data_IF_087069761232
#
_entry.id   IF_087069761232
#
_cell.length_a   1.000
_cell.length_b   1.000
_cell.length_c   1.000
_cell.angle_alpha   90.00
_cell.angle_beta   90.00
_cell.angle_gamma   90.00
#
_symmetry.space_group_name_H-M   'P 1'
#
loop_
_entity.id
_entity.type
_entity.pdbx_description
1 polymer ?
#
# COMPACT_ATOMS: atom_id res chain seq x y z
N UNK A 1 -17.49 12.67 -51.12
CA UNK A 1 -17.12 13.14 -50.29
C UNK A 1 -16.69 12.76 -48.46
N UNK A 2 -15.71 12.10 -48.83
CA UNK A 2 -14.92 11.10 -48.01
C UNK A 2 -13.51 11.06 -47.81
N UNK A 3 -12.91 12.09 -48.34
CA UNK A 3 -11.41 12.44 -48.29
C UNK A 3 -11.01 13.07 -46.73
N UNK A 4 -12.43 14.12 -46.38
CA UNK A 4 -11.99 14.31 -45.22
C UNK A 4 -12.38 13.85 -44.00
N UNK A 5 -13.06 13.01 -43.65
CA UNK A 5 -12.99 12.17 -42.84
C UNK A 5 -11.81 11.56 -42.29
N UNK A 6 -11.74 10.71 -43.56
CA UNK A 6 -9.99 9.89 -42.93
C UNK A 6 -8.85 11.16 -41.97
N UNK A 7 -8.59 12.42 -42.72
CA UNK A 7 -7.69 13.20 -42.71
C UNK A 7 -8.04 13.78 -40.83
N UNK A 8 -9.54 13.86 -40.87
CA UNK A 8 -9.88 14.12 -39.08
C UNK A 8 -9.56 12.62 -38.33
N UNK A 9 -9.97 11.73 -38.44
CA UNK A 9 -9.50 10.43 -38.07
C UNK A 9 -7.98 10.07 -37.89
N UNK A 10 -6.82 10.93 -38.49
CA UNK A 10 -6.06 10.55 -38.34
C UNK A 10 -5.14 11.82 -37.49
N UNK A 11 -5.91 12.77 -37.97
CA UNK A 11 -5.92 14.27 -36.57
C UNK A 11 -6.12 13.42 -35.47
N UNK A 12 -7.10 13.03 -35.25
CA UNK A 12 -7.74 12.28 -33.69
C UNK A 12 -7.00 11.54 -33.12
N UNK A 13 -5.81 10.60 -33.93
CA UNK A 13 -5.25 10.10 -33.17
C UNK A 13 -3.93 9.93 -33.32
N UNK A 14 -3.65 11.14 -34.01
CA UNK A 14 -2.29 11.95 -33.54
C UNK A 14 -2.54 12.44 -31.98
N UNK A 15 -3.59 13.05 -32.12
CA UNK A 15 -4.06 13.87 -30.51
C UNK A 15 -4.30 12.64 -29.48
N UNK A 16 -4.81 12.03 -29.84
CA UNK A 16 -4.57 10.59 -28.80
C UNK A 16 -3.36 10.15 -28.49
N UNK A 17 -2.60 9.76 -29.29
CA UNK A 17 -1.36 9.51 -28.76
C UNK A 17 -0.28 10.32 -28.21
N UNK A 18 -0.57 11.59 -28.46
CA UNK A 18 0.29 13.00 -27.45
C UNK A 18 -0.37 12.71 -25.98
N UNK A 19 -1.84 12.60 -25.79
CA UNK A 19 -2.67 12.81 -24.97
C UNK A 19 -2.10 11.35 -24.15
N UNK A 20 -1.72 10.07 -24.93
CA UNK A 20 -1.85 9.16 -24.23
C UNK A 20 -0.10 8.64 -23.91
N UNK A 21 0.99 9.58 -24.64
CA UNK A 21 1.95 9.54 -23.64
C UNK A 21 2.14 11.18 -22.83
N UNK A 22 1.03 11.79 -22.65
CA UNK A 22 0.71 12.05 -21.18
C UNK A 22 0.08 11.49 -20.29
N UNK A 23 -0.60 10.59 -20.17
CA UNK A 23 -1.59 10.01 -19.32
C UNK A 23 -0.78 8.96 -18.89
N UNK A 24 -0.16 7.91 -19.94
CA UNK A 24 0.81 6.71 -19.52
C UNK A 24 1.73 7.21 -18.50
N UNK A 25 2.08 8.32 -18.70
CA UNK A 25 3.19 9.20 -17.25
C UNK A 25 2.28 9.10 -16.29
N UNK A 26 1.48 8.90 -15.52
CA UNK A 26 0.74 9.18 -14.58
C UNK A 26 0.71 8.28 -13.51
N UNK A 27 0.55 6.81 -13.59
CA UNK A 27 0.55 5.72 -13.13
C UNK A 27 1.74 4.64 -13.09
N UNK A 28 2.35 4.32 -14.32
CA UNK A 28 3.73 4.02 -13.83
C UNK A 28 4.65 4.84 -13.25
N UNK A 29 4.02 6.02 -12.53
CA UNK A 29 4.78 7.49 -12.07
C UNK A 29 5.09 7.58 -10.68
N UNK A 30 4.26 6.36 -9.84
CA UNK A 30 4.35 6.46 -8.74
C UNK A 30 5.26 5.98 -8.12
N UNK A 31 5.85 4.61 -8.96
CA UNK A 31 6.81 4.25 -8.24
C UNK A 31 8.38 5.04 -8.40
N UNK A 32 8.63 5.48 -9.93
CA UNK A 32 9.51 6.63 -10.41
C UNK A 32 9.57 7.46 -9.65
N UNK A 33 8.44 8.37 -9.16
CA UNK A 33 8.23 9.29 -8.48
C UNK A 33 8.65 9.34 -7.37
N UNK A 34 8.79 8.20 -6.57
CA UNK A 34 9.33 7.78 -5.15
C UNK A 34 10.98 7.69 -5.45
N UNK A 35 11.33 7.16 -6.05
CA UNK A 35 12.48 6.87 -6.83
C UNK A 35 13.58 8.03 -7.13
N UNK A 36 12.89 8.68 -7.58
CA UNK A 36 13.33 10.31 -8.17
C UNK A 36 13.03 11.14 -7.44
N UNK A 37 11.70 11.19 -6.49
CA UNK A 37 12.04 12.35 -5.26
C UNK A 37 12.90 11.96 -4.36
N UNK A 38 13.34 10.93 -4.22
CA UNK A 38 14.64 10.60 -3.56
C UNK A 38 16.17 11.08 -4.03
N UNK A 39 15.90 11.09 -5.38
CA UNK A 39 16.90 11.71 -6.17
C UNK A 39 17.19 12.84 -6.51
N UNK A 40 16.36 13.64 -6.71
CA UNK A 40 16.14 15.20 -6.53
C UNK A 40 16.75 15.88 -5.29
N UNK A 41 17.18 15.15 -4.39
CA UNK A 41 17.91 15.86 -3.09
C UNK A 41 19.14 15.58 -3.29
N UNK A 42 19.73 15.25 -4.37
CA UNK A 42 21.39 15.39 -4.79
C UNK A 42 21.71 16.40 -5.67
N UNK A 43 20.99 17.47 -5.85
CA UNK A 43 21.13 18.65 -6.81
C UNK A 43 20.96 19.76 -6.37
N UNK A 44 21.47 20.56 -5.77
CA UNK A 44 22.14 21.64 -5.14
C UNK A 44 23.24 21.90 -4.69
N UNK A 45 24.52 22.29 -5.17
CA UNK A 45 26.10 22.39 -4.81
C UNK A 45 25.58 24.01 -3.58
N UNK A 46 25.02 24.37 -2.77
CA UNK A 46 25.23 25.42 -1.75
C UNK A 46 25.57 24.63 -0.36
N UNK A 47 26.68 25.03 0.36
CA UNK A 47 27.02 24.98 1.78
C UNK A 47 26.70 23.30 2.47
N UNK A 48 27.43 23.16 3.76
CA UNK A 48 27.08 21.84 4.26
C UNK A 48 25.54 21.98 4.72
N UNK A 49 24.82 21.97 4.07
CA UNK A 49 23.46 21.42 4.46
C UNK A 49 23.61 20.25 5.44
N UNK A 50 22.77 20.30 6.57
CA UNK A 50 22.83 19.01 7.34
C UNK A 50 22.12 18.16 6.46
N UNK A 51 22.75 16.80 6.38
CA UNK A 51 21.66 15.90 5.17
C UNK A 51 20.77 15.75 5.90
N UNK A 52 19.39 15.94 5.56
CA UNK A 52 18.02 15.92 5.95
C UNK A 52 17.72 14.50 6.64
N UNK A 53 17.13 14.18 7.56
CA UNK A 53 17.23 13.42 8.42
C UNK A 53 16.04 12.26 8.05
N UNK A 54 16.02 10.84 7.94
CA UNK A 54 14.88 9.97 8.00
C UNK A 54 13.26 10.58 8.27
N UNK A 55 13.51 10.86 9.89
CA UNK A 55 12.57 10.90 10.20
C UNK A 55 11.74 12.57 9.31
N UNK A 56 12.25 13.10 9.33
CA UNK A 56 12.10 14.11 8.61
C UNK A 56 11.44 14.22 7.14
N UNK A 57 12.51 13.15 6.46
CA UNK A 57 11.41 12.84 4.92
C UNK A 57 10.09 12.53 5.29
N UNK A 58 10.64 11.38 6.31
CA UNK A 58 9.06 10.44 6.64
C UNK A 58 7.90 11.36 6.98
N UNK A 59 7.84 12.21 7.82
CA UNK A 59 6.69 13.21 8.36
C UNK A 59 6.60 14.32 7.08
N UNK A 60 7.58 14.88 6.55
CA UNK A 60 7.36 15.95 5.28
C UNK A 60 6.33 15.51 4.22
N UNK A 61 6.43 13.76 4.27
CA UNK A 61 5.23 13.36 3.14
C UNK A 61 4.63 12.82 3.49
N UNK A 62 4.40 12.34 5.01
CA UNK A 62 3.25 12.01 5.67
C UNK A 62 3.19 12.51 7.13
N UNK A 63 2.28 13.96 6.79
CA UNK A 63 2.24 14.66 8.61
C UNK A 63 1.26 14.25 8.67
N UNK A 64 1.66 13.92 10.72
CA UNK A 64 1.24 13.06 11.60
C UNK A 64 1.97 11.50 11.54
N UNK A 65 2.58 11.29 10.74
CA UNK A 65 3.40 10.38 10.58
C UNK A 65 4.63 10.36 12.08
N UNK A 66 4.12 8.64 12.82
CA UNK A 66 4.57 8.62 14.39
C UNK A 66 5.94 7.62 14.34
N UNK A 67 7.39 8.35 14.32
CA UNK A 67 8.65 7.78 14.30
C UNK A 67 9.31 7.16 15.70
N UNK A 68 9.78 5.85 15.75
CA UNK A 68 10.08 5.26 17.25
C UNK A 68 11.67 4.92 16.88
N UNK A 69 12.15 4.92 17.78
CA UNK A 69 13.51 4.19 17.90
C UNK A 69 13.61 3.21 19.04
N UNK A 70 13.17 1.62 18.63
CA UNK A 70 13.71 0.31 19.49
C UNK A 70 13.73 -0.65 18.73
N UNK A 71 14.24 -1.79 19.08
CA UNK A 71 13.58 -3.01 18.85
C UNK A 71 12.33 -3.60 18.47
N UNK A 72 11.74 -3.66 17.47
CA UNK A 72 10.86 -4.13 17.39
C UNK A 72 10.46 -5.27 16.42
N UNK A 73 11.37 -6.38 16.08
CA UNK A 73 11.71 -7.27 15.63
C UNK A 73 10.81 -8.32 16.50
N UNK A 74 10.04 -8.16 17.14
CA UNK A 74 9.51 -9.30 18.17
C UNK A 74 8.42 -10.28 16.99
N UNK A 75 8.38 -11.69 17.10
CA UNK A 75 7.75 -12.41 16.30
C UNK A 75 5.84 -11.62 17.06
N UNK A 76 6.03 -11.30 17.54
CA UNK A 76 3.93 -11.45 18.55
C UNK A 76 3.77 -10.60 17.85
N UNK A 77 3.88 -9.36 16.81
CA UNK A 77 3.42 -8.50 16.15
C UNK A 77 2.42 -9.92 15.08
N UNK A 78 3.19 -11.33 15.09
CA UNK A 78 2.40 -11.99 13.45
C UNK A 78 1.40 -13.17 14.45
N UNK A 79 1.87 -12.99 15.71
CA UNK A 79 0.77 -14.52 16.36
C UNK A 79 0.26 -14.44 17.37
N UNK A 80 -0.16 -12.49 17.70
CA UNK A 80 -0.74 -12.47 19.13
C UNK A 80 -1.40 -10.95 18.51
N UNK A 81 -2.80 -11.49 19.06
CA UNK A 81 -3.66 -10.46 18.68
C UNK A 81 -3.82 -9.44 19.94
N UNK A 82 -3.60 -9.67 20.85
CA UNK A 82 -3.03 -8.51 21.91
C UNK A 82 -1.65 -7.70 22.35
N UNK A 83 -0.82 -8.12 20.74
CA UNK A 83 0.02 -7.71 21.11
C UNK A 83 -0.64 -5.71 20.93
N UNK A 84 0.11 -4.83 21.04
CA UNK A 84 -0.26 -3.02 21.75
C UNK A 84 -0.34 -2.51 20.31
N UNK A 85 -0.22 -2.42 19.39
CA UNK A 85 -0.36 -2.16 17.74
C UNK A 85 -0.87 -0.76 17.80
N UNK A 86 -1.77 -0.04 18.55
CA UNK A 86 -2.26 0.77 18.67
C UNK A 86 -1.85 1.72 19.51
N UNK A 87 -0.66 1.36 20.89
CA UNK A 87 0.51 2.20 21.05
C UNK A 87 1.20 2.68 19.95
N UNK A 88 1.70 2.47 18.60
CA UNK A 88 2.62 2.60 18.09
C UNK A 88 2.09 3.45 17.25
N UNK A 89 1.38 3.83 16.87
CA UNK A 89 0.41 5.32 16.07
C UNK A 89 0.26 6.66 17.53
N UNK A 90 0.88 5.73 18.89
CA UNK A 90 0.92 7.12 19.80
C UNK A 90 2.41 8.02 20.01
N UNK A 91 2.61 9.35 20.58
CA UNK A 91 3.64 10.02 20.68
C UNK A 91 3.93 9.96 22.14
N UNK A 92 5.35 9.68 22.14
CA UNK A 92 5.28 9.33 23.69
C UNK A 92 5.37 8.30 24.57
N UNK A 93 5.51 7.43 24.03
CA UNK A 93 5.40 5.52 24.17
C UNK A 93 6.30 4.79 24.84
N UNK A 94 6.02 3.95 25.96
CA UNK A 94 7.53 3.27 26.55
C UNK A 94 7.60 2.54 25.77
N UNK A 95 8.85 2.84 25.03
CA UNK A 95 9.46 1.31 23.99
C UNK A 95 10.05 0.50 24.96
N UNK A 96 10.59 0.45 25.97
CA UNK A 96 11.02 -0.71 26.79
C UNK A 96 10.00 -1.59 26.70
N UNK A 97 9.07 -1.35 27.37
CA UNK A 97 8.01 -2.01 27.40
C UNK A 97 7.31 -2.56 26.60
N UNK A 98 7.62 -2.27 25.04
CA UNK A 98 6.92 -2.95 24.08
C UNK A 98 8.45 -3.52 23.53
N UNK A 99 9.29 -3.77 23.50
CA UNK A 99 10.24 -4.21 23.04
C UNK A 99 10.48 -5.45 24.08
N UNK A 100 10.16 -5.23 24.89
CA UNK A 100 10.12 -6.52 26.20
C UNK A 100 9.07 -7.01 26.45
N UNK A 101 7.82 -6.84 25.63
CA UNK A 101 6.52 -6.73 25.85
C UNK A 101 6.19 -8.53 25.86
N UNK A 102 5.71 -9.55 26.38
CA UNK A 102 5.54 -10.76 26.78
C UNK A 102 3.89 -10.95 26.57
N UNK A 103 3.07 -11.89 25.99
CA UNK A 103 1.96 -12.57 26.03
C UNK A 103 1.47 -13.09 27.57
N UNK A 104 0.56 -12.29 28.03
CA UNK A 104 -0.24 -12.87 29.01
C UNK A 104 -1.16 -13.97 28.72
N UNK A 105 -1.06 -15.34 29.08
CA UNK A 105 -2.04 -16.34 28.68
C UNK A 105 -2.41 -16.86 27.41
N UNK A 106 -3.47 -17.47 26.77
CA UNK A 106 -3.91 -17.35 25.67
C UNK A 106 -4.35 -16.05 24.92
N UNK A 107 -4.05 -16.86 23.30
CA UNK A 107 -4.02 -16.14 22.64
C UNK A 107 -6.02 -15.16 22.18
N UNK A 108 -5.98 -14.15 22.43
CA UNK A 108 -7.12 -13.90 22.75
C UNK A 108 -8.43 -13.98 21.15
N UNK A 109 -9.13 -13.90 21.01
CA UNK A 109 -9.83 -13.84 19.42
C UNK A 109 -10.53 -12.96 19.59
N UNK A 110 -10.01 -12.81 17.93
CA UNK A 110 -9.95 -11.38 16.79
C UNK A 110 -10.58 -10.65 17.46
N UNK A 111 -12.14 -11.50 17.35
CA UNK A 111 -13.22 -10.38 17.85
C UNK A 111 -13.77 -10.06 19.16
N UNK A 112 -12.81 -10.07 19.97
CA UNK A 112 -13.07 -9.76 21.24
C UNK A 112 -12.84 -8.53 21.57
N UNK A 113 -13.92 -7.83 22.89
CA UNK A 113 -13.98 -6.74 22.96
C UNK A 113 -12.99 -5.56 23.18
N UNK A 114 -11.81 -6.64 24.23
CA UNK A 114 -10.26 -6.05 24.05
C UNK A 114 -9.24 -5.69 23.01
N UNK A 115 -9.38 -6.57 22.14
CA UNK A 115 -8.81 -6.66 20.27
C UNK A 115 -9.68 -5.71 20.01
N UNK A 116 -10.64 -5.60 19.81
CA UNK A 116 -11.53 -4.84 19.10
C UNK A 116 -11.82 -3.29 19.41
N UNK A 117 -11.32 -2.88 21.00
CA UNK A 117 -11.40 -1.72 21.51
C UNK A 117 -9.63 -1.10 21.01
N UNK A 118 -8.65 -2.45 21.11
CA UNK A 118 -7.45 -1.70 20.37
C UNK A 118 -7.09 -1.33 19.27
N UNK A 119 -7.80 -2.03 18.51
CA UNK A 119 -8.08 -2.23 16.93
C UNK A 119 -9.06 -0.87 16.74
N UNK A 120 -9.65 -0.36 17.72
CA UNK A 120 -10.78 0.80 17.22
C UNK A 120 -9.91 2.13 17.83
N UNK A 121 -8.91 2.30 18.87
CA UNK A 121 -7.93 3.32 18.75
C UNK A 121 -6.70 3.74 18.15
N UNK A 122 -6.45 2.92 16.89
CA UNK A 122 -5.46 3.06 15.74
C UNK A 122 -6.62 4.29 15.10
N UNK A 123 -5.46 5.23 14.90
CA UNK A 123 -6.02 6.56 13.99
C UNK A 123 -6.48 6.24 12.86
N UNK A 124 -7.65 6.49 11.81
CA UNK A 124 -7.88 6.37 10.54
C UNK A 124 -6.67 6.66 9.61
N UNK A 125 -5.96 6.20 8.68
CA UNK A 125 -4.92 6.68 7.62
C UNK A 125 -3.30 7.01 8.87
N UNK A 126 -3.64 6.37 9.65
CA UNK A 126 -2.48 6.62 10.67
C UNK A 126 -1.10 5.71 9.94
N UNK A 127 0.13 6.79 10.19
CA UNK A 127 1.48 5.52 9.41
C UNK A 127 2.27 5.56 10.77
N UNK A 128 2.93 4.51 11.66
CA UNK A 128 3.93 4.53 12.26
C UNK A 128 4.89 3.52 11.95
N UNK A 129 6.56 4.44 11.95
CA UNK A 129 7.32 3.70 11.51
C UNK A 129 8.38 3.32 13.23
N UNK A 130 8.98 2.22 12.92
CA UNK A 130 9.96 1.90 13.64
C UNK A 130 11.26 1.33 13.56
N UNK A 131 12.18 2.03 13.80
CA UNK A 131 13.69 1.62 13.45
C UNK A 131 14.67 1.24 14.48
N UNK A 132 15.19 0.12 14.10
CA UNK A 132 15.98 -0.41 14.98
C UNK A 132 17.21 0.59 15.37
N UNK A 133 17.56 0.86 17.12
CA UNK A 133 18.78 1.58 17.09
C UNK A 133 19.78 1.61 16.11
N UNK A 134 20.80 0.50 16.02
CA UNK A 134 21.79 0.37 14.92
C UNK A 134 21.65 1.00 13.60
N UNK A 135 20.29 0.64 13.49
CA UNK A 135 19.87 1.27 12.18
C UNK A 135 20.14 2.85 11.93
N UNK A 136 19.68 3.30 12.92
CA UNK A 136 19.45 4.72 13.01
C UNK A 136 20.95 5.61 13.12
N UNK A 137 21.98 4.86 13.86
CA UNK A 137 23.13 4.94 13.87
C UNK A 137 23.82 4.90 12.37
N UNK A 138 23.25 3.82 11.66
CA UNK A 138 24.01 4.03 10.66
C UNK A 138 23.54 4.85 9.65
N UNK A 139 22.49 5.70 9.37
CA UNK A 139 21.49 6.41 8.77
C UNK A 139 22.58 7.41 8.59
N UNK A 140 22.54 8.15 10.34
CA UNK A 140 23.37 8.91 10.75
C UNK A 140 24.45 9.26 10.00
N UNK A 141 25.11 7.96 9.62
CA UNK A 141 26.50 8.43 9.40
C UNK A 141 26.54 8.36 7.59
N UNK A 142 25.54 7.52 7.29
CA UNK A 142 25.29 7.07 5.50
C UNK A 142 23.98 7.47 5.04
N UNK A 143 24.09 8.78 4.62
CA UNK A 143 22.55 9.64 4.04
C UNK A 143 21.89 8.64 2.92
N UNK A 144 22.95 7.83 1.93
CA UNK A 144 22.37 7.10 0.82
C UNK A 144 21.75 5.58 1.18
N UNK A 145 22.35 5.51 2.97
CA UNK A 145 21.72 4.21 3.88
C UNK A 145 20.11 4.69 4.11
N UNK A 146 20.14 5.60 4.79
CA UNK A 146 18.84 6.64 4.90
C UNK A 146 18.12 6.70 4.08
N UNK A 147 18.17 7.12 2.56
CA UNK A 147 17.48 7.19 1.32
C UNK A 147 17.15 5.78 1.09
N UNK A 148 17.80 5.08 1.45
CA UNK A 148 17.48 3.34 0.90
C UNK A 148 16.29 3.02 1.74
N UNK A 149 16.43 3.52 3.42
CA UNK A 149 14.98 3.07 4.26
C UNK A 149 14.11 3.88 3.91
N UNK A 150 14.30 5.21 3.33
CA UNK A 150 13.30 5.64 2.94
C UNK A 150 12.58 5.03 1.76
N UNK A 151 13.08 4.53 0.74
CA UNK A 151 12.67 4.00 -0.38
C UNK A 151 11.89 2.70 0.40
N UNK A 152 12.48 2.07 0.81
CA UNK A 152 12.03 0.64 1.03
C UNK A 152 10.62 1.07 2.15
N UNK A 153 10.63 1.58 2.88
CA UNK A 153 9.28 1.96 3.36
C UNK A 153 8.39 2.29 2.59
N UNK A 154 8.38 3.37 1.74
CA UNK A 154 7.78 4.15 0.79
C UNK A 154 7.36 3.05 -0.10
N UNK A 155 8.19 2.09 -0.47
CA UNK A 155 7.55 0.84 -1.75
C UNK A 155 6.73 0.17 -1.01
N UNK A 156 7.06 -0.24 0.29
CA UNK A 156 5.99 -0.93 0.62
C UNK A 156 4.77 -0.28 1.35
N UNK A 157 4.79 0.35 1.80
CA UNK A 157 3.43 0.84 1.85
C UNK A 157 2.88 0.92 0.81
N UNK A 158 3.40 1.41 -0.59
CA UNK A 158 2.48 1.31 -1.20
C UNK A 158 2.13 0.41 -2.45
N UNK A 159 2.98 -0.70 -2.05
CA UNK A 159 2.63 -2.28 -2.59
C UNK A 159 1.59 -3.26 -1.91
N UNK A 160 1.66 -2.46 -0.33
CA UNK A 160 0.34 -3.02 0.24
C UNK A 160 -0.42 -2.35 0.33
N UNK A 161 -0.85 -1.29 -0.24
CA UNK A 161 -2.10 -0.25 -0.88
C UNK A 161 -2.62 -1.35 -1.67
N UNK A 162 -1.90 -1.33 -3.09
CA UNK A 162 -1.74 -2.13 -3.94
C UNK A 162 -2.43 -3.57 -3.82
N UNK A 163 -1.63 -4.32 -3.13
CA UNK A 163 -1.76 -5.57 -2.65
C UNK A 163 -3.73 -5.45 -2.19
N UNK A 164 -3.91 -4.81 -1.36
CA UNK A 164 -4.74 -5.01 -0.56
C UNK A 164 -6.52 -4.45 -1.41
N UNK A 165 -6.34 -3.66 -2.15
CA UNK A 165 -7.24 -2.80 -3.26
C UNK A 165 -7.53 -3.85 -4.21
N UNK A 166 -6.49 -4.57 -4.36
CA UNK A 166 -6.52 -5.96 -5.77
C UNK A 166 -7.17 -6.65 -5.13
N UNK A 167 -7.10 -7.22 -3.72
CA UNK A 167 -8.02 -8.27 -3.32
C UNK A 167 -9.58 -8.03 -3.02
N UNK A 168 -9.30 -6.37 -2.16
CA UNK A 168 -11.07 -5.94 -1.69
C UNK A 168 -10.46 -5.00 -2.04
N UNK A 169 -11.52 -4.40 -3.44
CA UNK A 169 -11.57 -3.43 -3.79
C UNK A 169 -12.17 -2.36 -2.90
N UNK A 170 -11.80 -0.99 -2.55
CA UNK A 170 -12.13 0.05 -1.77
C UNK A 170 -11.77 -0.45 -0.14
N UNK A 171 -10.77 -1.47 0.31
CA UNK A 171 -10.15 -1.72 1.93
C UNK A 171 -9.32 -0.67 2.18
N UNK A 172 -8.76 -0.30 1.06
CA UNK A 172 -7.88 0.70 1.89
C UNK A 172 -7.91 1.78 1.79
N UNK A 173 -9.55 2.03 2.02
CA UNK A 173 -9.90 3.69 2.00
C UNK A 173 -9.56 3.70 4.00
N UNK A 174 -8.70 5.11 4.25
CA UNK A 174 -8.43 5.11 5.59
C UNK A 174 -7.76 3.88 6.18
N UNK A 175 -7.22 3.31 5.95
CA UNK A 175 -6.28 2.07 5.91
C UNK A 175 -4.96 2.82 6.74
N UNK A 176 -4.67 2.48 8.16
CA UNK A 176 -3.54 2.57 8.63
C UNK A 176 -2.53 1.45 8.82
N UNK A 177 -1.27 2.22 8.52
CA UNK A 177 0.06 1.24 8.18
C UNK A 177 0.99 1.20 9.12
N UNK A 178 1.71 0.07 9.76
CA UNK A 178 3.20 0.68 10.53
C UNK A 178 3.86 -0.49 10.27
N UNK A 179 5.29 -0.08 10.15
CA UNK A 179 6.41 -1.17 9.67
C UNK A 179 7.44 -0.36 11.04
N UNK A 180 7.90 -1.68 10.80
CA UNK A 180 9.58 -2.05 11.26
C UNK A 180 10.36 -2.18 11.10
N UNK A 181 11.69 -1.98 11.15
CA UNK A 181 12.89 -2.01 10.36
C UNK A 181 13.72 -2.93 11.42
N UNK A 182 14.41 -3.66 10.95
CA UNK A 182 15.38 -4.57 11.76
C UNK A 182 16.53 -4.44 12.07
N UNK A 183 17.28 -4.41 12.87
CA UNK A 183 18.48 -4.92 12.69
C UNK A 183 19.67 -4.63 11.73
N UNK A 184 19.31 -5.77 10.39
CA UNK A 184 19.68 -5.97 9.51
C UNK A 184 19.52 -4.98 8.56
N UNK A 185 18.50 -4.44 8.53
CA UNK A 185 18.09 -2.61 7.30
C UNK A 185 16.99 -3.71 6.72
N UNK A 186 16.30 -4.82 7.08
CA UNK A 186 15.42 -5.49 6.12
C UNK A 186 14.36 -5.07 7.01
N UNK A 187 12.81 -5.60 6.45
CA UNK A 187 11.30 -5.25 7.13
C UNK A 187 11.47 -6.12 8.03
N UNK A 188 11.18 -6.12 9.58
CA UNK A 188 11.23 -6.72 10.53
C UNK A 188 10.00 -7.26 10.87
N UNK A 189 8.95 -6.18 10.76
CA UNK A 189 7.67 -6.21 10.97
C UNK A 189 6.77 -5.38 9.94
N UNK A 190 5.41 -5.63 9.98
CA UNK A 190 4.46 -5.01 9.40
C UNK A 190 2.98 -5.06 9.43
N UNK A 191 1.97 -3.95 9.80
CA UNK A 191 0.82 -4.70 10.53
C UNK A 191 -0.14 -3.51 9.54
N UNK A 192 -1.02 -3.82 8.76
CA UNK A 192 -2.09 -3.01 8.22
C UNK A 192 -3.69 -2.52 8.77
N UNK A 193 -3.99 -1.81 9.27
CA UNK A 193 -5.32 -2.09 9.72
C UNK A 193 -6.09 -1.21 9.35
N UNK A 194 -7.43 -1.78 9.17
CA UNK A 194 -8.61 -0.63 8.47
C UNK A 194 -9.23 0.09 9.96
N UNK A 195 -9.70 1.05 10.31
CA UNK A 195 -10.29 1.81 10.80
C UNK A 195 -11.53 1.06 11.50
N UNK A 196 -12.01 1.47 13.07
CA UNK A 196 -13.30 0.96 12.98
C UNK A 196 -14.97 1.34 11.99
N UNK A 197 -15.31 0.57 11.53
CA UNK A 197 -16.68 1.02 10.72
C UNK A 197 -17.87 1.32 11.94
N UNK A 198 -18.47 2.93 11.64
CA UNK A 198 -19.17 3.22 12.28
C UNK A 198 -20.46 2.17 12.05
N UNK A 199 -20.82 1.76 13.43
CA UNK A 199 -22.05 0.57 13.31
C UNK A 199 -23.23 1.55 13.54
N UNK A 200 -24.00 2.56 12.48
CA UNK A 200 -25.05 2.83 12.43
C UNK A 200 -26.39 2.04 13.34
N UNK A 201 -26.65 2.19 14.38
CA UNK A 201 -27.49 0.87 14.81
C UNK A 201 -28.52 1.32 13.85
N UNK A 202 -29.51 0.69 13.45
CA UNK A 202 -30.96 0.59 13.20
C UNK A 202 -31.58 1.83 13.98
N UNK A 203 -32.37 2.34 13.61
CA UNK A 203 -33.89 2.89 14.04
C UNK A 203 -34.72 2.40 13.65
N UNK A 204 -35.64 1.94 14.03
CA UNK A 204 -36.71 0.30 13.43
C UNK A 204 -37.57 1.50 12.16
N UNK A 205 -37.84 2.44 11.98
CA UNK A 205 -38.76 3.15 11.46
C UNK A 205 -38.02 3.79 9.77
N UNK A 206 -36.72 3.64 9.20
CA UNK A 206 -35.73 3.94 7.58
C UNK A 206 -36.74 3.19 6.92
N UNK A 207 -37.47 2.81 6.56
CA UNK A 207 -37.19 2.11 4.92
C UNK A 207 -36.75 2.46 3.71
N UNK A 208 -35.46 2.01 4.14
CA UNK A 208 -34.52 1.99 3.85
C UNK A 208 -33.41 0.21 3.44
N UNK A 209 -32.76 0.03 2.21
CA UNK A 209 -31.75 -1.11 2.41
C UNK A 209 -30.85 -0.76 3.60
N UNK A 210 -30.45 -1.93 4.28
CA UNK A 210 -29.56 -2.14 5.45
C UNK A 210 -28.28 -1.56 4.68
N UNK A 211 -27.18 -1.41 5.68
CA UNK A 211 -26.06 -1.21 4.89
C UNK A 211 -25.34 -2.44 4.47
N UNK A 212 -25.53 -3.45 4.78
CA UNK A 212 -25.51 -4.54 4.37
C UNK A 212 -26.16 -4.99 3.31
N UNK A 213 -27.09 -4.89 3.06
CA UNK A 213 -27.76 -5.02 1.17
C UNK A 213 -27.13 -3.71 0.75
N UNK A 214 -26.66 -2.31 1.11
CA UNK A 214 -26.24 -1.48 0.19
C UNK A 214 -24.92 -1.79 -0.37
N UNK A 215 -23.96 -2.62 0.77
CA UNK A 215 -22.61 -3.27 0.60
C UNK A 215 -22.88 -3.97 -0.57
N UNK A 216 -23.64 -5.11 0.13
CA UNK A 216 -23.84 -6.31 -0.78
C UNK A 216 -24.33 -6.10 -2.72
N UNK A 217 -24.92 -4.77 -2.53
CA UNK A 217 -25.75 -4.24 -3.75
C UNK A 217 -24.32 -3.47 -4.68
N UNK A 218 -23.58 -2.71 -3.65
CA UNK A 218 -22.39 -1.85 -4.36
C UNK A 218 -21.63 -3.08 -5.07
N UNK A 219 -21.18 -4.39 -3.93
CA UNK A 219 -20.50 -5.72 -4.30
C UNK A 219 -21.05 -6.15 -5.90
N UNK A 220 -22.27 -6.51 -5.64
CA UNK A 220 -22.86 -7.19 -6.90
C UNK A 220 -22.88 -5.69 -8.12
N UNK A 221 -23.56 -4.74 -8.00
CA UNK A 221 -22.59 -3.50 -8.95
C UNK A 221 -21.21 -3.52 -9.65
N UNK A 222 -21.07 -4.05 -8.37
CA UNK A 222 -19.59 -4.24 -9.12
C UNK A 222 -19.06 -5.49 -10.03
N UNK A 223 -19.52 -6.78 -9.19
CA UNK A 223 -19.21 -7.85 -9.75
C UNK A 223 -20.04 -7.73 -11.49
N UNK A 224 -20.81 -7.34 -11.56
CA UNK A 224 -21.94 -7.28 -12.53
C UNK A 224 -21.37 -6.50 -13.52
N UNK A 225 -20.42 -5.20 -13.31
CA UNK A 225 -19.97 -4.63 -13.99
C UNK A 225 -18.42 -5.10 -14.14
N UNK A 226 -17.98 -5.74 -13.67
CA UNK A 226 -16.81 -6.87 -13.77
C UNK A 226 -17.25 -8.13 -14.95
N UNK A 227 -18.38 -8.66 -14.79
CA UNK A 227 -18.64 -9.77 -15.46
C UNK A 227 -18.92 -9.13 -16.75
N UNK A 228 -19.90 -7.84 -16.78
CA UNK A 228 -19.95 -7.25 -17.68
C UNK A 228 -18.52 -6.94 -18.92
N UNK A 229 -17.43 -6.41 -17.76
CA UNK A 229 -16.46 -6.06 -18.55
C UNK A 229 -15.78 -7.76 -19.11
N UNK A 230 -15.58 -8.84 -18.65
CA UNK A 230 -15.02 -9.85 -18.89
C UNK A 230 -15.66 -10.39 -20.17
N UNK A 231 -16.98 -10.41 -20.48
CA UNK A 231 -17.77 -10.50 -21.25
C UNK A 231 -17.93 -9.66 -22.66
N UNK A 232 -17.81 -8.64 -22.20
CA UNK A 232 -17.35 -7.28 -23.66
C UNK A 232 -15.84 -7.74 -23.74
N UNK A 233 -14.93 -8.20 -23.03
CA UNK A 233 -13.45 -8.48 -23.34
C UNK A 233 -13.69 -9.46 -23.74
N UNK A 234 -13.98 -10.64 -23.88
CA UNK A 234 -14.95 -11.74 -24.22
C UNK A 234 -15.20 -11.79 -26.00
N UNK A 235 -16.32 -11.17 -25.78
CA UNK A 235 -16.67 -10.17 -27.11
C UNK A 235 -15.75 -9.11 -27.99
N UNK A 236 -15.26 -8.73 -27.24
CA UNK A 236 -14.56 -7.82 -28.24
C UNK A 236 -13.14 -8.23 -28.59
N UNK A 237 -12.49 -9.44 -27.62
CA UNK A 237 -11.36 -10.10 -28.10
C UNK A 237 -11.73 -11.08 -29.63
N UNK A 238 -12.81 -11.49 -29.32
CA UNK A 238 -13.01 -11.89 -30.50
C UNK A 238 -13.76 -10.85 -31.64
N UNK A 239 -13.84 -9.73 -31.29
CA UNK A 239 -14.38 -8.80 -32.81
C UNK A 239 -13.11 -8.06 -33.19
N UNK A 240 -11.92 -7.88 -32.63
CA UNK A 240 -10.71 -6.77 -32.58
C UNK A 240 -9.97 -6.98 -32.02
N UNK A 241 -8.98 -6.61 -31.89
CA UNK A 241 -8.15 -6.53 -32.94
C UNK A 241 -8.24 -4.75 -33.12
N UNK A 242 -8.39 -4.11 -32.66
CA UNK A 242 -8.69 -2.41 -33.20
C UNK A 242 -8.95 -1.67 -31.40
N UNK A 243 -8.40 -1.32 -31.60
CA UNK A 243 -8.83 0.48 -30.47
C UNK A 243 -9.23 0.45 -29.07
N UNK A 244 -8.66 0.77 -28.00
CA UNK A 244 -8.64 1.74 -26.86
C UNK A 244 -9.76 2.04 -26.61
N UNK A 245 -10.55 2.37 -25.83
CA UNK A 245 -11.15 3.20 -24.90
C UNK A 245 -11.75 3.15 -23.55
N UNK A 246 -11.30 4.44 -22.49
CA UNK A 246 -11.19 4.68 -21.89
C UNK A 246 -12.12 4.29 -19.98
N UNK A 247 -11.24 4.45 -19.48
CA UNK A 247 -11.00 5.35 -17.95
C UNK A 247 -12.34 4.71 -16.99
N UNK A 248 -11.76 3.61 -16.30
CA UNK A 248 -12.21 3.13 -14.81
C UNK A 248 -10.51 2.95 -14.60
N UNK A 249 -9.86 3.07 -13.37
CA UNK A 249 -8.81 2.41 -12.92
C UNK A 249 -7.98 1.54 -13.58
N UNK A 250 -6.66 1.77 -14.33
CA UNK A 250 -6.01 0.63 -14.62
C UNK A 250 -6.08 0.05 -13.40
N UNK A 251 -6.40 -1.27 -13.72
CA UNK A 251 -7.27 -2.03 -12.15
C UNK A 251 -6.33 -2.43 -11.25
N UNK A 252 -6.64 -2.29 -9.76
CA UNK A 252 -5.45 -2.17 -9.04
C UNK A 252 -4.46 -3.70 -8.82
N UNK A 253 -5.34 -4.70 -9.88
CA UNK A 253 -4.76 -5.74 -10.40
C UNK A 253 -3.56 -5.58 -11.39
N UNK A 254 -3.83 -5.10 -12.14
CA UNK A 254 -2.71 -4.43 -13.04
C UNK A 254 -1.78 -3.55 -12.89
N UNK A 255 -1.77 -2.48 -11.79
CA UNK A 255 -0.77 -1.80 -10.80
C UNK A 255 -0.23 -3.30 -10.45
N UNK A 256 -0.38 -3.77 -9.47
CA UNK A 256 -0.20 -4.98 -8.49
C UNK A 256 0.79 -6.30 -9.33
N UNK A 257 0.22 -6.28 -10.91
CA UNK A 257 1.13 -6.69 -11.46
C UNK A 257 2.35 -6.34 -11.98
N UNK A 258 2.21 -4.42 -12.57
CA UNK A 258 3.40 -3.91 -13.31
C UNK A 258 4.91 -4.04 -11.58
N UNK A 259 3.91 -4.02 -10.70
CA UNK A 259 4.84 -3.73 -9.40
C UNK A 259 5.77 -5.29 -8.84
N UNK A 260 4.99 -6.56 -9.26
CA UNK A 260 5.17 -7.82 -8.70
C UNK A 260 6.34 -8.27 -9.98
N UNK A 261 6.53 -7.95 -10.86
CA UNK A 261 7.37 -7.48 -12.02
C UNK A 261 8.52 -7.26 -12.24
N UNK A 262 8.96 -5.82 -10.94
CA UNK A 262 9.72 -4.67 -11.01
C UNK A 262 10.62 -5.58 -9.82
N UNK A 263 11.68 -5.96 -11.09
CA UNK A 263 12.41 -5.91 -10.21
C UNK A 263 13.44 -5.13 -9.45
N UNK A 264 13.22 -4.05 -9.68
CA UNK A 264 14.48 -2.73 -8.88
C UNK A 264 12.95 -2.81 -7.32
N UNK A 265 11.80 -2.74 -7.31
CA UNK A 265 10.93 -2.88 -6.43
C UNK A 265 11.65 -4.12 -5.38
N UNK A 266 11.53 -5.33 -6.19
CA UNK A 266 12.14 -6.56 -4.94
C UNK A 266 13.67 -6.15 -4.36
N UNK A 267 14.49 -5.55 -5.38
CA UNK A 267 16.02 -5.09 -4.80
C UNK A 267 15.62 -4.04 -3.84
N UNK A 268 14.21 -2.90 -3.67
CA UNK A 268 14.35 -1.85 -2.64
C UNK A 268 13.75 -2.92 -1.54
N UNK A 269 12.93 -3.77 -1.70
CA UNK A 269 12.19 -4.40 -0.58
C UNK A 269 13.20 -5.50 0.31
N UNK A 270 14.37 -5.63 -0.45
CA UNK A 270 15.37 -6.28 0.35
C UNK A 270 15.44 -7.77 0.47
N UNK A 271 15.56 -8.70 1.33
CA UNK A 271 15.91 -10.22 1.63
C UNK A 271 14.34 -10.75 1.95
N UNK A 272 14.04 -10.27 3.00
CA UNK A 272 12.96 -10.64 3.37
C UNK A 272 11.96 -9.52 4.22
N UNK A 273 10.96 -9.66 4.16
CA UNK A 273 9.63 -8.82 4.68
C UNK A 273 8.75 -9.98 6.10
N UNK A 274 9.38 -9.50 7.20
CA UNK A 274 8.63 -10.52 8.37
C UNK A 274 9.51 -11.79 8.92
N UNK A 275 10.63 -11.91 8.34
CA UNK A 275 11.33 -13.53 7.71
C UNK A 275 10.67 -13.98 7.20
N UNK A 276 10.04 -13.66 6.05
CA UNK A 276 9.50 -14.56 4.97
C UNK A 276 10.29 -14.07 3.24
N UNK A 277 10.67 -14.57 2.54
CA UNK A 277 11.21 -14.04 1.56
C UNK A 277 10.68 -13.56 0.40
N UNK A 278 11.19 -12.21 0.19
CA UNK A 278 10.58 -11.12 -0.68
C UNK A 278 9.54 -12.22 -2.00
N UNK A 279 10.33 -12.80 -2.47
CA UNK A 279 9.86 -13.89 -3.61
C UNK A 279 8.83 -14.31 -3.20
N UNK A 280 8.59 -15.01 -1.83
CA UNK A 280 7.33 -15.66 -1.44
C UNK A 280 6.34 -15.02 -0.72
N UNK A 281 6.43 -13.63 -0.44
CA UNK A 281 5.69 -13.00 -0.07
C UNK A 281 4.73 -12.72 -1.46
N UNK A 282 5.31 -12.25 -2.41
CA UNK A 282 5.03 -12.02 -3.92
C UNK A 282 4.29 -13.22 -4.86
N UNK A 283 4.57 -14.15 -4.49
CA UNK A 283 4.16 -15.61 -4.68
C UNK A 283 2.83 -15.49 -4.21
N UNK A 284 2.58 -15.69 -2.39
CA UNK A 284 1.61 -15.36 -2.11
C UNK A 284 0.35 -14.17 -2.09
N UNK A 285 0.76 -13.25 -2.52
CA UNK A 285 0.17 -12.58 -2.99
C UNK A 285 -0.52 -12.32 -4.13
N UNK A 286 0.26 -13.15 -5.37
CA UNK A 286 -0.37 -13.03 -6.80
C UNK A 286 -1.19 -14.02 -6.73
N UNK A 287 -1.53 -15.41 -5.28
CA UNK A 287 -2.28 -16.04 -5.37
C UNK A 287 -3.67 -15.32 -4.86
N UNK A 288 -3.42 -14.59 -3.84
CA UNK A 288 -4.64 -13.59 -2.85
C UNK A 288 -5.45 -13.28 -3.77
N UNK A 289 -4.58 -12.39 -4.67
CA UNK A 289 -5.24 -11.26 -5.66
C UNK A 289 -5.86 -11.83 -7.03
N UNK A 290 -5.17 -13.06 -7.47
CA UNK A 290 -5.53 -13.38 -8.90
C UNK A 290 -5.95 -14.84 -8.24
N UNK A 291 -5.87 -15.68 -7.41
CA UNK A 291 -5.99 -17.09 -7.54
C UNK A 291 -4.99 -18.27 -8.16
N UNK A 292 -5.26 -19.03 -8.40
CA UNK A 292 -4.52 -20.40 -9.00
C UNK A 292 -4.04 -20.77 -10.05
N UNK A 293 -4.71 -19.51 -10.64
CA UNK A 293 -4.83 -19.49 -12.64
C UNK A 293 -3.63 -18.73 -13.16
N UNK A 294 -3.04 -18.34 -12.34
CA UNK A 294 -2.33 -17.18 -12.97
C UNK A 294 -0.89 -17.20 -12.64
N UNK A 295 -0.23 -18.69 -12.39
CA UNK A 295 1.10 -19.22 -11.81
C UNK A 295 1.52 -20.05 -13.42
N UNK A 296 1.61 -18.70 -14.80
CA UNK A 296 2.20 -19.11 -15.95
C UNK A 296 3.59 -18.40 -16.17
#
# INVERSE_FOLDING_TARGET
MEINAMARVMELQSQIRQKEKQTTGIYGSFFDSVVQAASVTQTEESAPAQAISLEEMLKARHPGLVYHVFDASTPYWRTREDYPFHLLYQKNINTEALENWKPSGPNPDQISPNVQRNLAAIPPGGKAVIIHPKVQERMEQDPEYANLIYQRIESWWAFDIARNEAILPGSTAGMSQAIAIGEDGNIANVQASSGPSMTRSKREEEEGPDFWELRKNRHDWYMKLWIEEQLQRRLTASAQLTATDHASFPSAKAQLIDMLNNDQLKSILGDTIAGTSVDEVFEHTRKDAFGTAYLL
#
